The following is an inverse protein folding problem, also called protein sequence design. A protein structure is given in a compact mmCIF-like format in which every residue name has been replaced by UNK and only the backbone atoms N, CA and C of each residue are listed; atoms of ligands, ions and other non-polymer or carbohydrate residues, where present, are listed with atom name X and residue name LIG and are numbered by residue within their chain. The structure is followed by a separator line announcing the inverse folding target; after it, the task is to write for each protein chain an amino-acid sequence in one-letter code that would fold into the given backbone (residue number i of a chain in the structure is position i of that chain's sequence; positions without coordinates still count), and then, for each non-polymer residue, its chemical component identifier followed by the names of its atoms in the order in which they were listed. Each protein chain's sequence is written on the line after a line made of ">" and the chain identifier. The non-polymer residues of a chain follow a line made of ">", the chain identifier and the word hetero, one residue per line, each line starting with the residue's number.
data_IF_827185692679
#
_entry.id   IF_827185692679
#
_cell.length_a   1.000
_cell.length_b   1.000
_cell.length_c   1.000
_cell.angle_alpha   90.00
_cell.angle_beta   90.00
_cell.angle_gamma   90.00
#
_symmetry.space_group_name_H-M   'P 1'
#
loop_
_entity.id
_entity.type
_entity.pdbx_description
1 polymer ?
#
# COMPACT_ATOMS: atom_id res chain seq x y z
N UNK A 1 -19.09 31.15 18.01
CA UNK A 1 -18.79 30.21 18.42
C UNK A 1 -19.29 29.06 18.40
N UNK A 2 -19.96 28.92 17.40
CA UNK A 2 -20.48 27.26 16.67
C UNK A 2 -19.90 26.39 15.73
N UNK A 3 -18.99 27.00 15.07
CA UNK A 3 -17.38 26.05 14.39
C UNK A 3 -16.65 24.97 15.12
N UNK A 4 -16.90 24.97 16.69
CA UNK A 4 -15.69 24.14 17.34
C UNK A 4 -16.88 22.33 17.34
N UNK A 5 -17.77 22.46 17.55
CA UNK A 5 -18.63 21.68 17.99
C UNK A 5 -18.86 20.74 16.60
N UNK A 6 -18.60 21.50 15.22
CA UNK A 6 -18.86 20.33 14.34
C UNK A 6 -17.79 19.50 13.68
N UNK A 7 -16.47 20.28 14.49
CA UNK A 7 -14.96 19.43 14.52
C UNK A 7 -14.89 18.61 15.18
N UNK A 8 -15.55 18.45 16.64
CA UNK A 8 -15.49 17.21 17.45
C UNK A 8 -16.53 16.05 17.04
N UNK A 9 -18.01 16.23 16.22
CA UNK A 9 -18.59 15.77 15.62
C UNK A 9 -17.84 14.28 14.62
N UNK A 10 -16.77 14.89 13.95
CA UNK A 10 -16.16 14.75 12.77
C UNK A 10 -15.50 13.71 13.47
N UNK A 11 -14.37 14.00 14.34
CA UNK A 11 -13.73 12.57 15.24
C UNK A 11 -14.75 11.87 15.78
N UNK A 12 -16.15 11.75 16.02
CA UNK A 12 -16.79 10.66 16.54
C UNK A 12 -17.15 9.42 15.01
N UNK A 13 -16.89 9.70 14.19
CA UNK A 13 -16.97 8.56 12.81
C UNK A 13 -16.35 7.31 12.89
N UNK A 14 -14.95 6.98 13.74
CA UNK A 14 -14.14 6.25 13.76
C UNK A 14 -13.90 5.87 15.25
N UNK A 15 -13.76 4.87 15.84
CA UNK A 15 -13.30 4.46 17.36
C UNK A 15 -11.82 4.46 17.58
N UNK A 16 -11.01 4.82 18.49
CA UNK A 16 -9.91 4.79 18.32
C UNK A 16 -8.80 2.85 18.34
N UNK A 17 -10.38 1.75 18.42
CA UNK A 17 -9.62 0.56 18.37
C UNK A 17 -9.95 0.80 16.55
N UNK A 18 -11.42 0.73 16.13
CA UNK A 18 -11.16 1.06 14.39
C UNK A 18 -10.08 1.48 14.13
N UNK A 19 -9.63 3.05 14.71
CA UNK A 19 -8.21 2.77 13.59
C UNK A 19 -7.25 2.44 13.73
N UNK A 20 -6.97 1.62 15.53
CA UNK A 20 -5.71 0.76 15.40
C UNK A 20 -5.88 -0.22 14.39
N UNK A 21 -7.20 -1.11 14.50
CA UNK A 21 -7.25 -2.11 13.38
C UNK A 21 -7.03 -1.87 12.01
N UNK A 22 -7.64 -0.58 11.51
CA UNK A 22 -7.12 -0.48 10.34
C UNK A 22 -5.72 -0.55 9.68
N UNK A 23 -4.61 0.57 10.48
CA UNK A 23 -3.88 0.85 10.63
C UNK A 23 -2.82 0.21 11.04
N UNK A 24 -3.05 -0.48 11.94
CA UNK A 24 -2.18 -2.03 12.14
C UNK A 24 -2.59 -3.16 11.32
N UNK A 25 -3.51 -3.22 10.63
CA UNK A 25 -3.58 -3.92 10.14
C UNK A 25 -2.90 -3.90 8.33
N UNK A 26 -2.94 -2.58 8.15
CA UNK A 26 -1.98 -2.09 6.85
C UNK A 26 -1.23 -2.69 6.98
N UNK A 27 -0.23 -2.07 8.45
CA UNK A 27 1.11 -1.69 8.35
C UNK A 27 1.66 -3.89 8.68
N UNK A 28 0.90 -4.68 9.26
CA UNK A 28 1.22 -5.65 9.39
C UNK A 28 1.22 -6.47 7.82
N UNK A 29 -0.02 -6.21 7.41
CA UNK A 29 0.05 -6.84 5.66
C UNK A 29 0.90 -6.51 4.87
N UNK A 30 1.25 -5.16 4.97
CA UNK A 30 2.66 -4.97 4.09
C UNK A 30 3.53 -5.27 4.67
N UNK A 31 4.17 -5.60 5.57
CA UNK A 31 5.63 -6.17 6.39
C UNK A 31 5.64 -7.70 5.99
N UNK A 32 4.21 -8.40 5.98
CA UNK A 32 4.23 -9.31 5.32
C UNK A 32 4.48 -9.95 4.21
N UNK A 33 4.25 -8.89 3.11
CA UNK A 33 4.17 -8.44 1.71
C UNK A 33 5.94 -8.41 1.35
N UNK A 34 6.76 -7.96 2.42
CA UNK A 34 7.77 -7.25 2.56
C UNK A 34 8.89 -8.14 3.11
N UNK A 35 8.24 -9.16 3.71
CA UNK A 35 9.43 -10.21 4.36
C UNK A 35 10.19 -11.11 3.29
N UNK A 36 9.57 -11.27 2.41
CA UNK A 36 10.28 -12.38 1.24
C UNK A 36 11.52 -10.94 0.23
N UNK A 37 10.91 -9.92 0.44
CA UNK A 37 11.96 -8.85 -0.11
C UNK A 37 13.23 -8.76 0.56
N UNK A 38 12.69 -8.43 1.88
CA UNK A 38 13.68 -8.40 2.85
C UNK A 38 14.93 -9.67 3.27
N UNK A 39 14.51 -10.87 3.18
CA UNK A 39 15.25 -12.40 2.92
C UNK A 39 16.05 -12.11 1.93
N UNK A 40 15.48 -11.69 0.81
CA UNK A 40 16.53 -11.65 -0.48
C UNK A 40 16.94 -10.77 -0.81
N UNK A 41 17.37 -9.40 -0.05
CA UNK A 41 18.61 -8.45 -0.11
C UNK A 41 17.57 -7.54 -1.01
N UNK A 42 16.33 -7.00 -1.09
CA UNK A 42 16.56 -6.14 -2.20
C UNK A 42 16.47 -4.88 -1.37
N UNK A 43 16.35 -3.73 -1.87
CA UNK A 43 16.30 -2.58 -2.34
C UNK A 43 14.99 -2.22 -0.77
N UNK A 44 13.88 -2.71 -1.41
CA UNK A 44 12.70 -2.11 -0.56
C UNK A 44 12.20 -3.52 0.30
N UNK A 45 12.60 -3.38 1.39
CA UNK A 45 12.21 -4.97 1.91
C UNK A 45 10.80 -4.52 3.12
N UNK A 46 10.93 -4.88 4.01
CA UNK A 46 10.14 -5.05 5.21
C UNK A 46 9.97 -3.50 5.96
N UNK A 47 10.19 -2.89 5.95
CA UNK A 47 9.85 -1.47 6.75
C UNK A 47 9.50 -0.95 5.58
N UNK A 48 10.23 -1.04 4.10
CA UNK A 48 9.48 -0.27 3.51
C UNK A 48 8.21 0.09 3.17
N UNK A 49 7.64 -1.62 2.71
CA UNK A 49 6.55 -1.97 2.47
C UNK A 49 5.57 -1.81 3.57
N UNK A 50 6.02 -2.01 4.80
CA UNK A 50 5.33 -1.60 6.12
C UNK A 50 4.77 -0.01 5.99
N UNK A 51 5.86 0.29 6.04
CA UNK A 51 5.05 2.11 6.17
C UNK A 51 4.28 2.82 4.91
N UNK A 52 4.95 2.10 3.70
CA UNK A 52 3.81 2.39 2.57
C UNK A 52 2.39 2.34 2.84
N UNK A 53 2.08 0.74 3.10
CA UNK A 53 0.63 0.49 3.59
C UNK A 53 0.29 1.22 5.05
N UNK A 54 0.93 1.78 5.48
CA UNK A 54 0.56 2.56 6.78
C UNK A 54 0.20 3.90 6.56
N UNK A 55 1.15 4.64 5.41
CA UNK A 55 1.01 5.88 4.65
C UNK A 55 -0.57 5.96 4.04
N UNK A 56 -0.68 4.83 2.69
CA UNK A 56 -1.74 4.55 2.27
C UNK A 56 -2.89 4.00 3.11
N UNK A 57 -3.27 3.65 4.11
CA UNK A 57 -4.17 3.74 5.46
C UNK A 57 -4.74 5.14 5.66
N UNK A 58 -3.48 5.43 6.55
CA UNK A 58 -3.58 6.74 6.98
C UNK A 58 -4.68 7.86 6.19
N UNK A 59 -4.12 7.81 4.68
CA UNK A 59 -4.75 9.13 3.55
C UNK A 59 -5.92 8.38 3.60
N UNK A 60 -6.42 7.17 3.64
CA UNK A 60 -7.77 6.72 3.26
C UNK A 60 -8.34 6.95 4.57
N UNK A 61 -8.46 6.72 5.55
CA UNK A 61 -9.10 7.15 6.94
C UNK A 61 -9.22 8.16 6.91
N UNK A 62 -8.06 9.17 6.43
CA UNK A 62 -7.97 10.72 6.74
C UNK A 62 -9.37 11.40 5.20
N UNK A 63 -9.30 10.91 3.98
CA UNK A 63 -9.83 10.95 2.53
C UNK A 63 -11.44 10.51 3.54
N UNK A 64 -11.84 9.63 3.95
CA UNK A 64 -13.21 9.26 4.29
C UNK A 64 -13.66 9.98 5.60
N UNK A 65 -12.95 10.68 6.55
CA UNK A 65 -13.40 11.28 7.64
C UNK A 65 -13.24 13.25 6.75
N UNK A 66 -12.44 13.59 5.64
CA UNK A 66 -12.76 14.75 5.40
C UNK A 66 -14.03 14.88 3.99
N UNK A 67 -14.62 13.48 3.85
CA UNK A 67 -15.65 13.17 2.57
C UNK A 67 -16.63 13.26 3.79
N UNK A 68 -16.90 12.86 4.98
CA UNK A 68 -17.66 12.61 5.75
C UNK A 68 -18.36 14.06 6.55
N UNK A 69 -16.99 14.86 6.73
CA UNK A 69 -17.35 16.09 6.92
C UNK A 69 -17.72 17.18 5.60
N UNK A 70 -17.08 16.93 4.67
CA UNK A 70 -17.86 17.87 3.05
C UNK A 70 -19.19 17.27 3.13
N UNK A 71 -19.59 16.16 3.19
CA UNK A 71 -20.86 15.48 2.99
C UNK A 71 -22.42 16.19 3.60
N UNK A 72 -21.80 16.70 5.40
CA UNK A 72 -22.14 17.22 6.17
C UNK A 72 -22.61 18.48 5.84
N UNK A 73 -21.45 19.30 5.46
CA UNK A 73 -21.54 20.61 5.31
C UNK A 73 -22.00 21.19 4.12
N UNK A 74 -23.07 19.85 3.23
CA UNK A 74 -23.87 19.87 2.23
C UNK A 74 -22.81 19.98 0.84
N UNK A 75 -21.62 19.90 0.95
CA UNK A 75 -20.47 19.62 -0.37
C UNK A 75 -20.92 18.32 -0.91
N UNK A 76 -20.09 18.34 -2.28
CA UNK A 76 -19.90 17.14 -2.44
C UNK A 76 -17.92 16.81 -2.40
N UNK A 77 -17.79 16.03 -2.19
CA UNK A 77 -15.99 15.36 -2.17
C UNK A 77 -16.07 14.11 -2.72
N UNK A 78 -15.53 14.00 -3.81
CA UNK A 78 -14.93 12.72 -4.21
C UNK A 78 -13.88 11.92 -3.44
N UNK A 79 -14.09 10.57 -2.56
CA UNK A 79 -13.08 10.14 -1.98
C UNK A 79 -12.32 9.59 -2.86
N UNK A 80 -12.55 9.13 -4.17
CA UNK A 80 -11.40 8.41 -4.99
C UNK A 80 -10.21 9.41 -5.56
N UNK A 81 -10.29 10.66 -5.61
CA UNK A 81 -9.24 11.45 -5.92
C UNK A 81 -8.30 11.32 -4.66
N UNK A 82 -8.36 10.95 -3.90
CA UNK A 82 -7.60 10.69 -2.83
C UNK A 82 -6.60 9.31 -3.22
N UNK A 83 -7.53 8.15 -4.16
CA UNK A 83 -6.53 7.27 -4.19
C UNK A 83 -5.94 7.22 -5.57
N UNK A 84 -6.92 7.94 -6.24
CA UNK A 84 -6.16 8.48 -7.68
C UNK A 84 -4.71 9.60 -7.40
N UNK A 85 -4.32 10.54 -6.21
CA UNK A 85 -3.39 10.85 -6.03
C UNK A 85 -2.35 9.74 -5.17
N UNK A 86 -2.31 8.49 -4.91
CA UNK A 86 -2.13 7.87 -3.36
C UNK A 86 -0.85 7.16 -5.31
N UNK A 87 -1.82 6.47 -6.02
CA UNK A 87 -1.28 5.85 -7.24
C UNK A 87 -0.55 6.64 -7.77
N UNK A 88 -0.55 7.84 -8.22
CA UNK A 88 0.48 8.90 -9.22
C UNK A 88 1.51 8.96 -8.13
N UNK A 89 1.73 9.42 -6.54
CA UNK A 89 2.62 9.47 -5.64
C UNK A 89 3.68 8.04 -5.90
N UNK A 90 2.96 7.33 -5.70
CA UNK A 90 3.76 5.86 -5.55
C UNK A 90 3.96 5.36 -6.86
N UNK A 91 3.61 5.75 -8.01
CA UNK A 91 4.17 5.74 -9.55
C UNK A 91 5.55 6.25 -9.58
N UNK A 92 6.04 7.05 -8.54
CA UNK A 92 6.83 8.36 -8.75
C UNK A 92 7.85 7.47 -7.62
N UNK A 93 7.47 6.82 -6.98
CA UNK A 93 8.18 6.23 -6.37
C UNK A 93 9.26 4.77 -6.67
N UNK A 94 8.07 4.45 -6.71
CA UNK A 94 8.49 2.91 -8.20
C UNK A 94 9.53 3.15 -9.27
N UNK A 95 9.27 3.99 -9.76
CA UNK A 95 10.07 4.73 -11.37
C UNK A 95 11.39 5.18 -10.66
N UNK A 96 11.51 5.75 -9.55
CA UNK A 96 12.94 5.80 -8.47
C UNK A 96 13.81 4.63 -7.87
N UNK A 97 13.09 3.72 -7.54
CA UNK A 97 13.59 2.31 -7.69
C UNK A 97 14.09 1.43 -8.53
N UNK A 98 13.37 1.66 -10.08
CA UNK A 98 13.80 0.76 -10.89
C UNK A 98 15.07 1.63 -11.83
N UNK A 99 14.99 2.91 -12.32
CA UNK A 99 16.35 3.68 -12.13
C UNK A 99 17.45 4.24 -10.99
N UNK A 100 17.23 3.75 -10.19
CA UNK A 100 18.07 3.69 -8.54
C UNK A 100 19.37 3.65 -9.53
N UNK A 101 19.90 2.35 -10.14
CA UNK A 101 21.15 1.95 -10.67
C UNK A 101 21.46 3.01 -12.73
N UNK A 102 22.26 3.29 -12.20
CA UNK A 102 22.25 4.11 -13.75
C UNK A 102 22.24 2.98 -14.84
N UNK A 103 21.43 3.29 -15.93
CA UNK A 103 21.43 2.11 -17.25
C UNK A 103 20.78 1.16 -17.39
N UNK A 104 20.38 0.18 -16.38
CA UNK A 104 19.46 -0.93 -16.44
C UNK A 104 18.15 -0.98 -15.95
N UNK A 105 17.42 -1.44 -16.44
CA UNK A 105 16.03 -1.67 -15.83
C UNK A 105 16.32 -3.04 -14.77
N UNK A 106 15.96 -2.47 -13.48
CA UNK A 106 16.04 -3.77 -11.87
C UNK A 106 14.83 -3.19 -11.43
N UNK A 107 14.69 -4.47 -10.36
CA UNK A 107 13.90 -4.27 -9.41
C UNK A 107 12.42 -3.91 -9.90
N UNK A 108 12.08 -4.84 -11.25
CA UNK A 108 10.56 -4.22 -11.98
C UNK A 108 9.47 -4.82 -10.35
N UNK A 109 10.13 -5.81 -10.20
CA UNK A 109 8.63 -6.99 -9.50
C UNK A 109 9.29 -6.39 -7.91
N UNK A 110 9.80 -5.09 -7.51
CA UNK A 110 9.76 -4.89 -6.41
C UNK A 110 9.08 -3.28 -6.14
N UNK A 111 9.47 -2.70 -7.58
CA UNK A 111 8.44 -1.36 -7.76
C UNK A 111 6.65 -2.23 -7.41
N UNK A 112 6.91 -3.33 -8.27
CA UNK A 112 5.31 -3.63 -8.23
C UNK A 112 4.73 -4.20 -6.73
N UNK A 113 5.82 -4.89 -5.97
CA UNK A 113 5.20 -5.29 -4.71
C UNK A 113 5.00 -3.96 -3.74
N UNK A 114 5.55 -2.89 -4.37
CA UNK A 114 5.07 -1.32 -3.66
C UNK A 114 4.25 -1.43 -3.17
N UNK A 115 3.52 -0.95 -5.03
CA UNK A 115 2.21 -0.86 -5.45
C UNK A 115 1.47 -1.60 -4.95
N UNK A 116 1.37 -2.93 -4.67
CA UNK A 116 0.48 -4.08 -4.25
C UNK A 116 0.56 -3.69 -2.66
N UNK A 117 1.45 -3.21 -1.93
CA UNK A 117 1.57 -2.66 -0.67
C UNK A 117 0.88 -1.42 -0.27
N UNK A 118 1.04 -0.55 -1.15
CA UNK A 118 0.07 0.98 -1.03
C UNK A 118 -1.50 0.29 -1.15
N UNK A 119 -1.67 -0.58 -1.80
CA UNK A 119 -2.99 -1.23 -2.49
C UNK A 119 -3.59 -1.79 -1.33
N UNK A 120 -3.13 -2.63 -0.55
CA UNK A 120 -3.14 -3.11 0.79
C UNK A 120 -3.62 -2.02 1.84
N UNK A 121 -2.84 -1.39 1.59
CA UNK A 121 -3.32 -0.10 2.82
C UNK A 121 -4.35 0.40 2.59
N UNK A 122 -4.75 0.93 0.94
CA UNK A 122 -5.93 1.61 0.77
C UNK A 122 -7.27 0.64 1.71
N UNK A 123 -7.23 -0.82 0.70
CA UNK A 123 -7.70 -1.56 1.22
C UNK A 123 -8.17 -1.93 2.85
N UNK A 124 -7.28 -1.89 3.43
CA UNK A 124 -7.64 -1.58 4.82
C UNK A 124 -7.86 -0.11 5.50
N UNK A 125 -7.42 0.66 4.88
CA UNK A 125 -7.63 2.25 5.08
C UNK A 125 -9.10 1.81 5.39
N UNK A 126 -9.68 1.30 4.51
CA UNK A 126 -11.23 1.60 3.80
C UNK A 126 -11.95 1.17 4.21
N UNK A 127 -11.32 -0.14 5.09
CA UNK A 127 -12.55 -1.10 6.24
C UNK A 127 -12.77 -2.89 5.50
N UNK A 128 -11.81 -2.66 3.83
CA UNK A 128 -12.72 -3.87 3.38
C UNK A 128 -11.28 -5.30 3.55
N UNK A 129 -11.94 -5.89 4.51
CA UNK A 129 -10.87 -7.04 5.14
C UNK A 129 -10.74 -8.02 4.19
N UNK A 130 -11.83 -8.41 3.61
CA UNK A 130 -11.83 -10.25 3.06
C UNK A 130 -11.14 -9.51 1.36
N UNK A 131 -11.30 -8.12 0.95
CA UNK A 131 -10.47 -7.81 0.00
C UNK A 131 -8.87 -7.92 0.23
N UNK A 132 -8.57 -7.29 1.41
CA UNK A 132 -7.12 -7.01 1.84
C UNK A 132 -6.47 -8.74 2.30
N UNK A 133 -7.11 -9.33 2.69
CA UNK A 133 -6.83 -10.99 2.97
C UNK A 133 -6.06 -11.72 1.36
N UNK A 134 -6.96 -11.30 0.47
CA UNK A 134 -7.19 -11.84 -0.33
C UNK A 134 -6.02 -11.78 -1.73
N UNK A 135 -6.55 -10.06 -1.56
CA UNK A 135 -4.91 -9.71 -2.16
C UNK A 135 -3.49 -9.98 -1.33
N UNK A 136 -3.50 -9.89 -0.72
CA UNK A 136 -2.36 -10.22 0.55
C UNK A 136 -1.98 -11.89 -0.28
N UNK A 137 -2.96 -12.99 0.42
CA UNK A 137 -2.54 -14.04 -0.17
C UNK A 137 -1.92 -14.25 -1.84
N UNK A 138 -2.76 -13.66 -2.69
CA UNK A 138 -2.73 -13.72 -4.21
C UNK A 138 -0.87 -12.86 -4.26
N UNK A 139 -1.00 -12.28 -3.58
CA UNK A 139 0.43 -11.13 -3.94
C UNK A 139 1.59 -12.23 -3.42
N UNK A 140 0.99 -12.76 -2.29
CA UNK A 140 2.68 -13.97 -1.51
C UNK A 140 2.80 -15.19 -2.35
N UNK A 141 1.69 -15.62 -3.44
CA UNK A 141 1.71 -16.73 -4.23
C UNK A 141 2.64 -15.82 -5.31
N UNK A 142 2.30 -14.85 -5.88
CA UNK A 142 2.77 -14.31 -6.96
C UNK A 142 3.96 -14.44 -6.74
N UNK A 143 4.64 -13.75 -5.17
CA UNK A 143 6.19 -13.21 -5.37
C UNK A 143 6.85 -14.34 -4.78
N UNK A 144 6.34 -15.62 -4.04
CA UNK A 144 6.80 -16.79 -3.94
C UNK A 144 6.87 -18.10 -4.93
N UNK A 145 5.64 -18.55 -5.36
CA UNK A 145 5.39 -19.34 -6.20
C UNK A 145 5.63 -19.81 -7.26
N UNK A 146 5.49 -18.18 -8.21
CA UNK A 146 5.62 -18.23 -9.63
C UNK A 146 7.19 -18.26 -9.98
N UNK A 147 7.76 -17.46 -8.71
CA UNK A 147 9.38 -17.86 -8.84
C UNK A 147 9.93 -18.81 -8.82
N UNK A 148 9.87 -19.46 -7.83
CA UNK A 148 9.85 -21.17 -7.14
C UNK A 148 9.64 -21.87 -8.73
N UNK A 149 8.58 -21.39 -9.34
CA UNK A 149 8.28 -22.49 -10.41
C UNK A 149 9.34 -21.98 -11.70
N UNK A 150 9.39 -20.61 -11.58
CA UNK A 150 11.00 -20.28 -12.67
C UNK A 150 12.05 -20.97 -12.41
N UNK A 151 12.81 -21.40 -10.72
CA UNK A 151 13.74 -22.31 -10.95
C UNK A 151 13.55 -23.20 -11.41
N UNK A 152 12.44 -24.23 -11.63
CA UNK A 152 12.22 -25.82 -12.72
C UNK A 152 12.47 -25.08 -13.73
N UNK A 153 12.61 -24.53 -14.63
CA UNK A 153 12.11 -23.71 -15.61
C UNK A 153 13.82 -24.34 -16.66
N UNK A 154 14.17 -25.06 -17.30
CA UNK A 154 15.27 -25.05 -17.63
C UNK A 154 15.55 -24.45 -18.96
N UNK A 155 16.36 -23.03 -18.05
CA UNK A 155 16.80 -22.44 -19.70
C UNK A 155 16.96 -20.99 -19.43
N UNK A 156 17.24 -20.84 -17.36
CA UNK A 156 17.65 -19.20 -17.39
C UNK A 156 18.92 -18.55 -17.21
N UNK A 157 19.81 -19.22 -18.14
CA UNK A 157 21.52 -18.32 -18.09
C UNK A 157 21.15 -17.03 -18.63
N UNK A 158 20.92 -16.24 -18.03
CA UNK A 158 20.75 -14.75 -17.84
C UNK A 158 21.35 -13.78 -16.69
N UNK A 159 22.22 -14.67 -16.38
CA UNK A 159 23.37 -14.29 -15.21
C UNK A 159 24.67 -13.48 -14.88
N UNK A 160 24.72 -13.32 -16.05
CA UNK A 160 25.97 -13.11 -16.76
C UNK A 160 25.62 -11.76 -17.88
N UNK A 161 25.76 -10.43 -17.30
CA UNK A 161 25.94 -9.45 -18.59
C UNK A 161 25.27 -8.55 -17.89
N UNK A 162 25.83 -7.17 -17.26
CA UNK A 162 25.50 -6.24 -16.36
C UNK A 162 26.29 -5.44 -15.15
#
# INVERSE_FOLDING_TARGET
>A
MHRYGAMESTFENFTALELLERLGAAALLGMVLGLDRELRGFAAGIRTHGILALSAAVVVVSGLMLHAAARQAGGEADPLRVVQGLFQAVGFVGAGLVFARHRDVHNLTSAASLILAVSLGIAAGAGHWVLAAIATGLGLVLLTLVRMAEAWLPGNDKREEG
#
